data_IF_007074960247
#
_entry.id   IF_007074960247
#
_cell.length_a   1.000
_cell.length_b   1.000
_cell.length_c   1.000
_cell.angle_alpha   90.00
_cell.angle_beta   90.00
_cell.angle_gamma   90.00
#
_symmetry.space_group_name_H-M   'P 1'
#
loop_
_entity.id
_entity.type
_entity.pdbx_description
1 polymer ?
#
# COMPACT_ATOMS: atom_id res chain seq x y z
N UNK A 1 -35.90 -17.21 1.93
CA UNK A 1 -34.43 -17.17 1.82
C UNK A 1 -33.79 -16.46 0.85
N UNK A 2 -33.13 -15.20 1.18
CA UNK A 2 -32.90 -14.16 -0.02
C UNK A 2 -31.30 -14.14 0.25
N UNK A 3 -30.77 -14.95 -0.84
CA UNK A 3 -29.23 -15.08 -1.12
C UNK A 3 -28.58 -13.67 -0.93
N UNK A 4 -27.59 -13.61 0.36
CA UNK A 4 -26.58 -12.84 0.56
C UNK A 4 -25.67 -14.16 -0.38
N UNK A 5 -24.72 -13.78 -1.31
CA UNK A 5 -23.66 -14.74 -2.08
C UNK A 5 -22.37 -14.05 -1.43
N UNK A 6 -22.43 -13.99 -0.11
CA UNK A 6 -21.16 -13.64 0.58
C UNK A 6 -20.68 -14.46 1.62
N UNK A 7 -19.67 -15.07 1.81
CA UNK A 7 -19.54 -15.42 3.42
C UNK A 7 -18.14 -15.28 3.87
N UNK A 8 -18.21 -14.63 5.18
CA UNK A 8 -17.02 -14.43 5.94
C UNK A 8 -16.63 -15.36 6.80
N UNK A 9 -15.25 -16.35 6.38
CA UNK A 9 -14.76 -17.07 7.24
C UNK A 9 -13.55 -16.60 8.46
N UNK A 10 -14.34 -17.00 9.23
CA UNK A 10 -13.00 -16.49 10.45
C UNK A 10 -12.35 -18.03 10.87
N UNK A 11 -10.94 -17.91 10.61
CA UNK A 11 -10.22 -18.57 10.61
C UNK A 11 -8.64 -18.31 11.73
N UNK A 12 -9.01 -18.62 13.19
CA UNK A 12 -7.70 -18.10 14.50
C UNK A 12 -7.26 -16.24 13.76
N UNK A 13 -8.67 -16.25 14.51
CA UNK A 13 -8.21 -14.30 14.05
C UNK A 13 -8.15 -13.45 13.05
N UNK A 14 -8.42 -14.18 11.82
CA UNK A 14 -8.02 -13.67 10.52
C UNK A 14 -9.35 -13.70 10.13
N UNK A 15 -10.27 -12.56 9.39
CA UNK A 15 -11.41 -12.36 8.48
C UNK A 15 -11.30 -12.07 6.94
N UNK A 16 -11.66 -13.34 6.84
CA UNK A 16 -11.59 -13.65 4.91
C UNK A 16 -13.19 -13.65 4.12
N UNK A 17 -13.17 -12.71 3.77
CA UNK A 17 -14.44 -12.12 2.92
C UNK A 17 -14.19 -13.13 0.95
N UNK A 18 -15.36 -13.89 0.80
CA UNK A 18 -15.51 -14.72 -0.30
C UNK A 18 -17.21 -14.40 -1.60
N UNK A 19 -17.28 -13.81 -2.52
CA UNK A 19 -18.36 -13.78 -3.07
C UNK A 19 -19.39 -12.09 -3.43
N UNK A 20 -20.07 -11.97 -4.18
CA UNK A 20 -20.95 -11.10 -4.46
C UNK A 20 -20.94 -9.95 -5.91
N UNK A 21 -22.78 -9.95 -5.91
CA UNK A 21 -22.74 -9.27 -7.05
C UNK A 21 -23.10 -7.23 -7.27
N UNK A 22 -22.27 -6.95 -8.10
CA UNK A 22 -22.18 -5.39 -8.59
C UNK A 22 -22.23 -4.65 -7.27
N UNK A 23 -23.71 -3.93 -6.60
CA UNK A 23 -23.95 -3.05 -6.30
C UNK A 23 -24.36 -3.38 -4.42
N UNK A 24 -24.05 -4.73 -4.20
CA UNK A 24 -23.69 -5.16 -2.73
C UNK A 24 -22.52 -4.55 -2.71
N UNK A 25 -21.07 -5.04 -3.79
CA UNK A 25 -19.58 -4.74 -3.81
C UNK A 25 -18.88 -3.50 -3.86
N UNK A 26 -20.06 -2.28 -3.84
CA UNK A 26 -19.18 -0.84 -3.70
C UNK A 26 -19.59 -0.79 -2.26
N UNK A 27 -20.38 -0.97 -1.65
CA UNK A 27 -20.64 -0.43 -0.26
C UNK A 27 -20.08 -1.48 0.13
N UNK A 28 -19.75 -2.07 0.14
CA UNK A 28 -19.28 -3.72 1.01
C UNK A 28 -17.36 -3.27 0.98
N UNK A 29 -16.77 -2.68 -0.36
CA UNK A 29 -15.49 -2.35 -0.37
C UNK A 29 -15.16 -1.44 0.30
N UNK A 30 -16.34 0.00 0.59
CA UNK A 30 -15.98 0.99 1.12
C UNK A 30 -16.38 1.08 2.56
N UNK A 31 -16.85 -0.24 3.38
CA UNK A 31 -16.94 -0.48 4.49
C UNK A 31 -15.50 -1.72 5.16
N UNK A 32 -15.13 -2.24 4.23
CA UNK A 32 -13.89 -2.97 4.41
C UNK A 32 -12.70 -1.93 4.44
N UNK A 33 -12.54 -1.12 3.29
CA UNK A 33 -11.36 -0.11 3.34
C UNK A 33 -11.48 0.66 4.83
N UNK A 34 -12.53 0.91 5.34
CA UNK A 34 -12.55 1.70 6.17
C UNK A 34 -12.36 0.96 7.57
N UNK A 35 -12.46 0.03 7.54
CA UNK A 35 -12.05 -1.38 8.83
C UNK A 35 -10.26 -1.39 8.49
N UNK A 36 -10.25 -1.97 7.16
CA UNK A 36 -8.47 -1.70 6.82
C UNK A 36 -7.92 -0.49 7.78
N UNK A 37 -8.29 0.54 7.05
CA UNK A 37 -7.59 2.33 7.15
C UNK A 37 -7.30 1.77 9.17
N UNK A 38 -8.63 1.65 9.71
CA UNK A 38 -8.23 2.13 11.25
C UNK A 38 -7.31 0.56 11.53
N UNK A 39 -7.48 -0.24 11.00
CA UNK A 39 -6.42 -1.32 11.75
C UNK A 39 -5.01 -1.19 11.08
N UNK A 40 -4.87 -0.31 10.39
CA UNK A 40 -3.26 0.22 9.68
C UNK A 40 -3.25 1.39 10.60
N UNK A 41 -4.02 2.50 10.88
CA UNK A 41 -3.92 3.61 11.70
C UNK A 41 -3.36 2.64 13.26
N UNK A 42 -3.92 1.99 13.87
CA UNK A 42 -3.15 1.25 14.78
C UNK A 42 -2.26 0.91 15.03
N UNK A 43 -2.03 -0.03 13.67
CA UNK A 43 -0.58 -0.57 13.80
C UNK A 43 0.63 -0.11 13.40
N UNK A 44 0.54 1.50 12.96
CA UNK A 44 1.52 2.15 13.03
C UNK A 44 1.52 3.00 13.89
N UNK A 45 0.29 3.14 14.80
CA UNK A 45 0.53 4.03 16.13
C UNK A 45 1.31 3.17 17.21
N UNK A 46 0.58 1.83 17.07
CA UNK A 46 1.61 0.96 17.86
C UNK A 46 3.47 0.85 17.41
N UNK A 47 3.70 0.78 16.68
CA UNK A 47 4.85 0.81 15.98
C UNK A 47 5.68 1.72 16.24
N UNK A 48 6.99 1.69 16.17
CA UNK A 48 8.30 2.84 16.55
C UNK A 48 9.09 3.70 15.07
N UNK A 49 9.13 2.63 14.23
CA UNK A 49 9.44 3.14 13.06
C UNK A 49 8.86 2.44 11.99
N UNK A 50 8.64 2.71 10.48
CA UNK A 50 7.96 2.11 9.35
C UNK A 50 9.12 2.16 8.34
N UNK A 51 8.72 0.84 7.81
CA UNK A 51 9.15 0.69 6.73
C UNK A 51 8.28 0.08 5.62
N UNK A 52 8.30 0.43 4.02
CA UNK A 52 7.87 0.81 3.19
C UNK A 52 8.35 0.15 1.63
N UNK A 53 7.86 -1.12 1.18
CA UNK A 53 8.90 -1.84 -0.31
C UNK A 53 7.78 -2.08 -1.09
N UNK A 54 7.92 -1.83 -1.82
CA UNK A 54 7.29 -2.41 -3.17
C UNK A 54 7.97 -3.83 -3.86
N UNK A 55 7.62 -4.17 -5.50
CA UNK A 55 8.67 -5.39 -5.77
C UNK A 55 10.08 -4.31 -6.25
N UNK A 56 10.74 -5.48 -6.59
CA UNK A 56 12.48 -5.38 -7.21
C UNK A 56 12.48 -4.20 -8.47
N UNK A 57 11.27 -4.11 -9.34
CA UNK A 57 11.29 -3.27 -10.64
C UNK A 57 10.63 -2.38 -10.37
N UNK A 58 10.37 -1.50 -9.39
CA UNK A 58 9.04 -0.68 -9.21
C UNK A 58 9.05 0.21 -10.06
N UNK A 59 7.49 0.36 -10.39
CA UNK A 59 6.78 1.24 -11.02
C UNK A 59 6.71 2.38 -10.53
N UNK A 60 5.91 3.57 -11.11
CA UNK A 60 4.72 4.56 -10.62
C UNK A 60 3.56 3.81 -9.56
N UNK A 61 3.06 2.85 -9.95
CA UNK A 61 2.13 2.13 -8.94
C UNK A 61 2.86 2.10 -7.59
N UNK A 62 3.53 1.17 -7.74
CA UNK A 62 4.29 0.81 -6.59
C UNK A 62 5.10 1.97 -5.56
N UNK A 63 5.59 2.96 -6.60
CA UNK A 63 6.21 3.84 -5.60
C UNK A 63 4.95 4.74 -5.57
N UNK A 64 3.73 5.24 -6.39
CA UNK A 64 2.56 5.78 -5.38
C UNK A 64 2.06 5.20 -4.41
N UNK A 65 2.10 3.98 -4.21
CA UNK A 65 1.13 3.10 -2.90
C UNK A 65 2.34 3.74 -1.97
N UNK A 66 3.77 3.23 -2.27
CA UNK A 66 4.67 3.29 -1.02
C UNK A 66 4.41 5.12 -0.45
N UNK A 67 4.50 6.06 -1.22
CA UNK A 67 4.23 7.61 -0.55
C UNK A 67 3.06 7.78 0.09
N UNK A 68 1.75 6.76 -0.47
CA UNK A 68 0.96 7.28 0.02
C UNK A 68 0.88 6.65 1.27
N UNK A 69 1.30 5.81 1.58
CA UNK A 69 1.86 4.91 3.05
C UNK A 69 2.24 5.63 3.77
N UNK A 70 3.43 6.02 2.83
CA UNK A 70 4.12 7.36 3.98
C UNK A 70 3.60 8.49 4.99
N UNK A 71 2.77 8.47 4.15
CA UNK A 71 1.78 10.06 4.27
C UNK A 71 1.08 9.18 5.69
N UNK A 72 0.78 8.37 5.88
CA UNK A 72 0.00 8.04 6.75
C UNK A 72 0.98 7.93 8.19
N UNK A 73 2.02 7.43 8.15
CA UNK A 73 3.42 7.27 8.81
C UNK A 73 3.58 8.87 9.36
N UNK A 74 4.17 9.30 8.72
CA UNK A 74 3.96 10.97 9.11
C UNK A 74 3.01 11.86 9.39
N UNK A 75 1.21 11.66 8.88
CA UNK A 75 0.54 12.30 9.50
C UNK A 75 0.78 11.74 11.40
N UNK A 76 1.35 10.78 11.41
CA UNK A 76 1.34 9.89 13.15
C UNK A 76 2.43 10.69 13.56
N UNK A 77 3.25 10.93 12.93
CA UNK A 77 5.09 11.50 13.69
C UNK A 77 5.50 10.78 13.36
N UNK A 78 5.64 9.36 12.51
CA UNK A 78 6.19 7.81 13.10
C UNK A 78 7.68 8.21 11.45
N UNK A 79 8.94 7.75 12.40
CA UNK A 79 9.76 7.71 11.39
C UNK A 79 9.57 6.76 10.05
N UNK A 80 9.58 7.29 9.28
CA UNK A 80 9.24 6.46 7.65
C UNK A 80 10.04 6.28 6.90
N UNK A 81 10.64 5.23 6.92
CA UNK A 81 11.49 4.85 4.78
C UNK A 81 11.01 4.38 4.04
N UNK A 82 11.00 4.64 2.62
CA UNK A 82 10.41 3.58 1.40
C UNK A 82 12.27 2.99 1.05
N UNK A 83 12.44 1.85 0.78
CA UNK A 83 12.95 0.76 0.51
C UNK A 83 13.41 0.58 -1.30
N UNK A 84 14.09 1.16 -1.86
CA UNK A 84 14.11 1.55 -3.47
C UNK A 84 15.23 0.86 -3.77
N UNK A 85 14.54 -0.13 -4.74
CA UNK A 85 15.95 -1.16 -5.19
C UNK A 85 16.73 0.25 -6.34
N UNK A 86 18.04 -0.28 -6.43
CA UNK A 86 19.09 0.68 -7.24
C UNK A 86 18.93 1.23 -8.74
N UNK A 87 18.46 0.49 -9.68
CA UNK A 87 18.52 0.31 -10.95
C UNK A 87 17.18 1.00 -11.76
N UNK A 88 16.50 1.43 -11.31
CA UNK A 88 15.54 1.93 -11.57
C UNK A 88 14.92 3.19 -12.19
N UNK A 89 14.75 3.07 -13.16
CA UNK A 89 15.27 4.68 -14.02
C UNK A 89 14.39 5.28 -14.36
N UNK A 90 12.79 4.38 -14.39
CA UNK A 90 11.65 5.19 -14.47
C UNK A 90 11.05 5.72 -13.59
N UNK A 91 11.33 5.39 -12.49
CA UNK A 91 10.77 6.52 -11.41
C UNK A 91 11.70 7.48 -10.23
N UNK A 92 13.49 6.90 -10.98
CA UNK A 92 14.62 7.80 -10.57
C UNK A 92 13.93 9.10 -10.57
N UNK A 93 13.76 10.10 -11.64
CA UNK A 93 13.47 11.44 -11.92
C UNK A 93 12.60 12.21 -11.21
N UNK A 94 11.93 11.63 -10.83
CA UNK A 94 10.56 11.71 -9.24
C UNK A 94 11.21 11.62 -8.25
N UNK A 95 11.84 10.62 -7.99
CA UNK A 95 12.50 10.23 -6.78
C UNK A 95 13.24 11.01 -6.34
N UNK A 96 13.94 11.90 -7.30
CA UNK A 96 15.63 12.54 -6.94
C UNK A 96 14.47 14.15 -6.49
N UNK A 97 13.28 14.37 -7.78
CA UNK A 97 13.09 15.64 -7.44
C UNK A 97 12.41 15.74 -6.06
N UNK A 98 12.17 14.55 -5.74
CA UNK A 98 11.14 14.67 -4.15
C UNK A 98 12.07 14.48 -3.54
N UNK A 99 13.16 14.18 -3.38
CA UNK A 99 14.28 14.44 -2.20
C UNK A 99 14.88 15.61 -2.19
N UNK A 100 15.01 16.35 -3.03
CA UNK A 100 15.11 18.04 -2.97
C UNK A 100 14.26 18.81 -1.86
N UNK A 101 12.99 18.16 -2.14
CA UNK A 101 12.02 18.71 -0.72
C UNK A 101 11.74 18.86 0.44
N UNK A 102 11.82 19.11 1.59
CA UNK A 102 11.53 19.63 2.77
C UNK A 102 10.88 18.09 3.23
N UNK A 103 11.88 17.20 4.30
CA UNK A 103 10.78 16.33 4.97
C UNK A 103 10.72 15.03 4.06
N UNK A 104 11.68 15.15 2.71
CA UNK A 104 11.84 14.13 2.10
C UNK A 104 13.17 13.24 1.67
N UNK A 105 13.94 14.34 2.04
CA UNK A 105 15.48 14.12 2.18
C UNK A 105 15.73 12.69 2.25
N UNK A 106 15.47 12.18 3.57
CA UNK A 106 15.63 10.73 4.08
C UNK A 106 15.02 9.62 4.21
N UNK A 107 13.47 10.27 3.14
CA UNK A 107 12.83 9.28 2.92
C UNK A 107 12.62 7.89 2.37
N UNK A 108 14.06 8.11 1.22
CA UNK A 108 14.29 6.61 0.56
C UNK A 108 15.55 6.06 1.22
N UNK A 109 15.70 4.87 1.16
CA UNK A 109 16.49 4.33 1.33
C UNK A 109 16.90 3.09 0.52
N UNK A 110 18.13 2.88 -0.17
CA UNK A 110 18.32 1.86 -1.04
C UNK A 110 18.25 0.42 -0.09
N UNK A 111 18.08 -0.42 -1.22
CA UNK A 111 17.80 -2.14 -0.54
C UNK A 111 18.76 -2.93 -0.44
N UNK A 112 20.21 -2.23 -1.05
CA UNK A 112 21.59 -2.94 -1.21
C UNK A 112 22.01 -2.33 -0.07
N UNK A 113 21.74 -1.86 0.99
CA UNK A 113 22.61 -1.20 2.14
C UNK A 113 21.89 -2.14 3.09
N UNK A 114 22.91 -2.56 3.84
CA UNK A 114 22.14 -3.06 5.18
C UNK A 114 21.26 -2.30 6.21
N UNK A 115 20.50 -1.94 5.98
CA UNK A 115 19.23 -1.00 6.92
C UNK A 115 19.69 -1.70 8.35
N UNK A 116 19.95 -0.61 8.87
CA UNK A 116 20.19 -0.66 10.58
C UNK A 116 18.33 -0.47 10.95
N UNK A 117 17.54 -2.03 11.48
CA UNK A 117 17.10 -1.54 12.44
C UNK A 117 17.11 -1.49 13.92
N UNK A 118 16.68 -0.39 14.36
CA UNK A 118 16.70 -0.02 15.80
C UNK A 118 15.63 -0.35 16.50
N UNK A 119 14.37 0.02 15.73
CA UNK A 119 13.24 0.11 16.32
C UNK A 119 12.98 -0.97 17.04
N UNK A 120 12.45 -1.29 18.18
CA UNK A 120 12.10 -2.50 19.01
C UNK A 120 10.59 -2.90 18.57
N UNK A 121 10.08 -1.94 18.24
CA UNK A 121 8.71 -2.49 16.95
C UNK A 121 8.57 -1.85 15.82
N UNK A 122 9.43 -2.53 14.85
CA UNK A 122 9.69 -1.84 13.67
C UNK A 122 8.11 -3.10 12.75
N UNK A 123 7.42 -1.59 11.67
CA UNK A 123 6.29 -2.23 10.98
C UNK A 123 7.16 -1.70 9.33
N UNK A 124 6.33 -3.29 8.52
CA UNK A 124 6.82 -3.34 7.46
C UNK A 124 5.57 -3.45 6.55
N UNK A 125 5.71 -2.02 5.76
CA UNK A 125 4.85 -2.51 4.35
C UNK A 125 5.41 -3.14 3.06
N UNK A 126 4.35 -3.80 2.85
CA UNK A 126 4.41 -4.28 1.50
C UNK A 126 4.17 -4.23 0.50
N UNK A 127 3.80 -3.10 -0.38
CA UNK A 127 2.84 -2.58 -1.57
C UNK A 127 3.12 -3.21 -2.74
N UNK A 128 1.76 -3.38 -3.63
CA UNK A 128 2.60 -3.88 -4.90
C UNK A 128 2.85 -5.16 -5.52
N UNK A 129 2.93 -5.97 -4.48
CA UNK A 129 3.65 -7.36 -4.63
C UNK A 129 2.88 -8.03 -2.86
N UNK A 130 2.55 -9.15 -3.39
CA UNK A 130 2.75 -10.63 -1.71
C UNK A 130 3.18 -11.40 -2.28
N UNK A 131 4.46 -11.40 -3.38
CA UNK A 131 5.24 -12.22 -3.69
C UNK A 131 6.83 -12.38 -2.60
N UNK A 132 7.14 -12.92 -1.69
CA UNK A 132 8.14 -12.70 -0.89
C UNK A 132 9.83 -12.06 -2.01
N UNK A 133 9.65 -13.43 -2.97
CA UNK A 133 11.51 -13.11 -3.44
C UNK A 133 10.78 -12.21 -4.85
N UNK A 134 9.93 -11.53 -4.67
CA UNK A 134 9.92 -10.00 -5.60
C UNK A 134 9.46 -8.87 -5.07
N UNK A 135 9.93 -8.85 -3.83
CA UNK A 135 10.19 -7.21 -3.24
C UNK A 135 11.43 -6.89 -3.19
N UNK A 136 11.48 -5.56 -3.23
CA UNK A 136 12.62 -5.03 -3.16
C UNK A 136 13.52 -5.06 -1.83
N UNK A 137 13.46 -5.82 -0.92
CA UNK A 137 14.54 -6.61 -0.29
C UNK A 137 14.16 -7.56 0.71
N UNK A 138 13.66 -8.80 0.04
CA UNK A 138 13.71 -9.97 0.82
C UNK A 138 14.00 -10.33 1.87
N UNK A 139 15.65 -9.97 2.25
CA UNK A 139 16.43 -9.78 3.39
C UNK A 139 15.55 -9.03 4.62
N UNK A 140 15.11 -7.59 4.32
CA UNK A 140 14.19 -7.26 5.45
C UNK A 140 12.76 -7.53 5.57
N UNK A 141 12.01 -8.32 4.78
CA UNK A 141 11.01 -9.26 5.13
C UNK A 141 11.14 -10.49 5.95
N UNK A 142 12.68 -10.77 5.99
CA UNK A 142 12.70 -11.86 6.83
C UNK A 142 13.13 -11.03 8.17
N UNK A 143 13.48 -9.94 8.49
CA UNK A 143 13.99 -9.36 9.66
C UNK A 143 12.73 -8.81 10.48
N UNK A 144 11.97 -8.35 9.77
CA UNK A 144 10.60 -8.11 10.21
C UNK A 144 9.69 -8.33 10.59
N UNK A 145 8.89 -8.50 11.57
CA UNK A 145 7.96 -9.88 11.80
C UNK A 145 6.63 -8.73 11.02
N UNK A 146 6.24 -8.21 11.83
CA UNK A 146 4.98 -7.31 11.92
C UNK A 146 4.75 -6.72 10.28
N UNK A 147 4.06 -7.21 9.96
CA UNK A 147 4.21 -7.16 8.15
C UNK A 147 2.93 -6.66 7.34
N UNK A 148 2.60 -5.78 6.96
CA UNK A 148 1.49 -5.50 6.34
C UNK A 148 1.39 -5.60 4.71
N UNK A 149 0.40 -6.50 4.25
CA UNK A 149 0.47 -6.35 2.57
C UNK A 149 -0.83 -5.85 2.32
N UNK A 150 -0.42 -4.44 1.26
CA UNK A 150 -1.14 -4.24 0.55
C UNK A 150 -0.87 -4.18 -1.05
N UNK A 151 -2.13 -4.64 -1.92
CA UNK A 151 -1.92 -4.95 -3.30
C UNK A 151 -2.82 -5.90 -4.57
N UNK A 152 -3.25 -5.27 -5.46
CA UNK A 152 -4.42 -5.28 -6.46
C UNK A 152 -4.25 -6.31 -7.29
N UNK A 153 -2.43 -7.22 -7.57
CA UNK A 153 -2.64 -8.50 -7.83
C UNK A 153 -3.40 -9.52 -7.42
N UNK A 154 -4.08 -10.68 -8.47
CA UNK A 154 -4.50 -12.13 -8.42
C UNK A 154 -3.24 -12.89 -6.91
N UNK A 155 -4.06 -13.57 -6.26
CA UNK A 155 -3.10 -14.40 -5.42
C UNK A 155 -2.12 -15.28 -6.16
N UNK A 156 -0.82 -14.86 -5.81
CA UNK A 156 -0.40 -16.99 -5.98
C UNK A 156 0.10 -17.67 -5.10
N UNK A 157 0.28 -19.00 -5.55
CA UNK A 157 0.51 -19.56 -4.47
C UNK A 157 1.53 -19.31 -3.65
N UNK A 158 3.15 -18.54 -4.19
CA UNK A 158 4.10 -18.21 -3.24
C UNK A 158 3.57 -16.85 -2.62
N UNK A 159 3.13 -16.28 -1.65
CA UNK A 159 2.73 -15.24 -1.30
C UNK A 159 3.12 -15.28 0.19
N UNK A 160 3.25 -13.92 1.07
CA UNK A 160 3.42 -13.75 2.14
C UNK A 160 2.23 -14.52 2.90
N UNK A 161 2.58 -15.49 3.81
CA UNK A 161 2.12 -16.20 4.74
C UNK A 161 1.52 -15.59 6.21
N UNK A 162 2.73 -14.85 6.81
CA UNK A 162 2.51 -14.00 8.20
C UNK A 162 2.33 -13.13 8.41
N UNK A 163 2.07 -12.03 7.23
CA UNK A 163 1.35 -10.81 7.79
C UNK A 163 0.54 -10.87 8.16
N UNK A 164 0.60 -9.37 9.40
CA UNK A 164 0.29 -9.01 10.20
C UNK A 164 -1.94 -8.83 10.05
N UNK A 165 -1.21 -8.08 8.79
CA UNK A 165 -2.68 -7.41 7.71
C UNK A 165 -1.95 -7.97 6.15
N UNK A 166 -3.29 -8.00 6.08
CA UNK A 166 -2.99 -8.65 4.23
C UNK A 166 -5.12 -7.56 3.49
N UNK A 167 -4.22 -6.82 2.67
CA UNK A 167 -5.44 -6.08 1.71
C UNK A 167 -5.19 -6.18 0.68
N UNK A 168 -5.49 -7.30 -0.26
CA UNK A 168 -5.20 -7.62 -1.34
C UNK A 168 -7.03 -7.51 -2.12
N UNK A 169 -7.44 -6.62 -3.56
CA UNK A 169 -8.16 -6.64 -4.15
C UNK A 169 -8.16 -6.42 -5.81
N UNK A 170 -7.82 -7.74 -5.90
CA UNK A 170 -8.09 -8.14 -7.76
C UNK A 170 -8.74 -7.11 -8.34
N UNK A 171 -9.97 -6.43 -8.06
CA UNK A 171 -10.87 -5.70 -9.19
C UNK A 171 -10.51 -4.69 -9.12
N UNK A 172 -9.53 -3.72 -8.49
CA UNK A 172 -9.27 -2.80 -8.41
C UNK A 172 -8.68 -2.72 -9.45
N UNK A 173 -8.06 -1.18 -9.96
CA UNK A 173 -7.22 -0.79 -11.08
C UNK A 173 -5.76 -1.07 -10.65
N UNK A 174 -5.16 -0.29 -9.44
CA UNK A 174 -3.62 -0.37 -9.06
C UNK A 174 -3.83 -0.24 -8.10
N UNK A 175 -2.95 -0.79 -7.17
CA UNK A 175 -2.22 -0.15 -5.49
C UNK A 175 -2.30 1.08 -5.35
N UNK A 176 -2.42 2.07 -5.69
CA UNK A 176 -2.83 3.44 -5.61
C UNK A 176 -3.65 3.88 -5.36
N UNK A 177 -4.60 3.35 -6.19
CA UNK A 177 -6.26 3.23 -6.21
C UNK A 177 -6.60 2.84 -4.69
N UNK A 178 -5.74 1.70 -4.37
CA UNK A 178 -6.47 1.35 -2.84
C UNK A 178 -5.75 1.95 -1.94
N UNK A 179 -4.35 2.20 -1.97
CA UNK A 179 -3.65 3.43 -0.83
C UNK A 179 -4.76 4.59 -0.92
N UNK A 180 -5.04 5.06 -1.92
CA UNK A 180 -5.90 6.52 -2.02
C UNK A 180 -7.14 5.87 -1.28
N UNK A 181 -8.10 4.93 -1.38
CA UNK A 181 -8.74 4.32 -0.65
C UNK A 181 -8.52 4.85 0.62
N UNK A 182 -7.81 3.64 1.13
CA UNK A 182 -7.23 4.06 2.33
C UNK A 182 -7.07 5.30 3.66
N UNK A 183 -6.44 6.15 2.82
CA UNK A 183 -5.96 7.44 3.07
C UNK A 183 -7.71 8.69 3.28
N UNK A 184 -8.41 7.95 2.16
CA UNK A 184 -9.79 9.17 2.61
C UNK A 184 -10.26 8.49 3.81
N UNK A 185 -10.53 7.35 4.39
CA UNK A 185 -10.57 6.77 5.47
C UNK A 185 -9.64 6.65 6.59
N UNK A 186 -8.97 7.47 6.31
CA UNK A 186 -7.38 7.23 7.53
C UNK A 186 -7.77 8.53 8.56
N UNK A 187 -8.31 9.71 8.21
CA UNK A 187 -7.85 10.48 8.89
C UNK A 187 -8.94 11.71 8.58
N UNK A 188 -10.12 12.44 9.05
CA UNK A 188 -10.47 13.51 8.17
C UNK A 188 -9.88 14.69 8.39
N UNK A 189 -8.82 15.02 8.90
CA UNK A 189 -7.85 16.19 8.70
C UNK A 189 -6.45 15.66 8.31
N UNK A 190 -6.28 14.32 7.50
CA UNK A 190 -5.25 14.30 6.27
C UNK A 190 -5.53 14.77 5.70
N UNK A 191 -4.37 15.92 5.36
CA UNK A 191 -4.07 15.89 4.21
C UNK A 191 -3.14 15.76 3.66
N UNK A 192 -3.36 16.00 1.85
CA UNK A 192 -2.75 15.18 0.38
C UNK A 192 -1.90 16.40 -0.08
N UNK A 193 -0.03 16.34 -0.17
CA UNK A 193 0.43 17.24 -0.81
C UNK A 193 0.55 16.88 -2.14
N UNK A 194 0.68 18.02 -2.85
CA UNK A 194 0.58 18.18 -4.25
C UNK A 194 1.80 16.94 -4.94
N UNK A 195 2.78 16.81 -4.40
CA UNK A 195 3.55 15.47 -5.22
C UNK A 195 3.43 14.12 -4.42
N UNK A 196 2.85 14.13 -3.25
CA UNK A 196 1.95 13.06 -2.69
C UNK A 196 1.09 12.41 -3.31
N UNK A 197 -0.02 13.43 -3.63
CA UNK A 197 -1.08 13.19 -4.64
C UNK A 197 -0.92 12.89 -5.99
N UNK A 198 0.51 13.72 -6.70
CA UNK A 198 1.27 12.99 -8.26
C UNK A 198 1.27 11.98 -8.10
N UNK A 199 2.03 11.18 -7.62
CA UNK A 199 2.80 10.23 -7.17
C UNK A 199 1.89 8.94 -7.42
N UNK A 200 0.56 9.01 -6.30
CA UNK A 200 -0.34 8.00 -6.37
C UNK A 200 -1.46 8.12 -7.83
N UNK A 201 -1.55 9.61 -8.83
CA UNK A 201 -2.31 9.74 -9.68
C UNK A 201 -1.51 8.89 -10.88
N UNK A 202 -0.28 9.35 -10.69
CA UNK A 202 0.27 8.93 -12.22
C UNK A 202 0.76 7.25 -11.46
N UNK A 203 0.57 6.35 -10.29
CA UNK A 203 0.28 5.30 -10.14
C UNK A 203 -0.86 4.44 -10.83
N UNK A 204 -2.12 5.31 -10.58
CA UNK A 204 -3.19 4.76 -11.63
C UNK A 204 -3.43 5.15 -12.67
N UNK A 205 -2.28 6.15 -13.29
CA UNK A 205 -2.70 6.14 -14.72
C UNK A 205 -1.97 5.28 -15.35
N UNK A 206 -0.27 4.79 -14.80
CA UNK A 206 0.19 3.70 -15.73
C UNK A 206 -0.25 2.47 -15.79
N UNK A 207 -1.00 2.07 -14.50
CA UNK A 207 -1.59 0.95 -14.25
C UNK A 207 -2.64 0.83 -14.93
N UNK A 208 -3.99 2.05 -15.33
CA UNK A 208 -4.68 2.03 -16.32
C UNK A 208 -4.99 2.15 -17.80
N UNK A 209 -3.38 2.41 -18.00
CA UNK A 209 -3.46 2.95 -19.24
C UNK A 209 -3.83 4.40 -19.92
N UNK A 210 -3.59 5.37 -18.94
CA UNK A 210 -4.46 6.39 -18.84
C UNK A 210 -6.00 6.01 -19.22
N UNK A 211 -6.35 5.48 -18.22
CA UNK A 211 -8.17 5.12 -17.81
C UNK A 211 -8.54 4.09 -18.82
N UNK A 212 -7.69 3.65 -20.06
CA UNK A 212 -7.90 2.47 -20.98
C UNK A 212 -8.79 1.53 -20.42
N UNK A 213 -7.98 1.37 -19.53
CA UNK A 213 -8.70 -0.76 -18.98
C UNK A 213 -8.54 -0.55 -17.61
N UNK A 214 -9.04 -1.84 -17.05
CA UNK A 214 -9.71 -1.90 -15.80
C UNK A 214 -10.19 -0.63 -14.74
N UNK A 215 -10.95 0.10 -15.80
CA UNK A 215 -10.99 1.50 -14.80
C UNK A 215 -13.15 1.25 -14.22
N UNK A 216 -13.05 1.69 -13.47
CA UNK A 216 -14.08 1.81 -12.77
C UNK A 216 -14.39 3.15 -11.58
N UNK A 217 -15.68 2.98 -11.02
CA UNK A 217 -15.90 4.11 -10.55
C UNK A 217 -15.16 4.48 -9.21
N UNK A 218 -14.50 3.79 -8.46
CA UNK A 218 -13.40 4.14 -7.46
C UNK A 218 -12.04 4.05 -7.85
N UNK A 219 -11.49 3.72 -9.57
CA UNK A 219 -11.05 4.39 -9.39
C UNK A 219 -10.49 5.95 -10.14
N UNK A 220 -12.12 6.55 -10.49
CA UNK A 220 -12.75 7.89 -10.37
C UNK A 220 -12.41 8.81 -9.25
N UNK A 221 -12.91 7.86 -8.62
CA UNK A 221 -12.91 9.19 -7.06
C UNK A 221 -11.71 8.85 -6.73
N UNK A 222 -10.90 7.85 -6.86
CA UNK A 222 -9.67 7.83 -6.05
C UNK A 222 -8.51 9.09 -7.10
N UNK A 223 -8.48 8.96 -8.10
CA UNK A 223 -8.35 9.96 -8.92
C UNK A 223 -8.45 10.95 -8.75
N UNK A 224 -9.89 11.69 -7.95
CA UNK A 224 -10.39 13.13 -8.05
C UNK A 224 -10.16 13.82 -6.54
N UNK A 225 -9.87 13.01 -5.73
CA UNK A 225 -9.02 12.89 -4.28
C UNK A 225 -7.81 13.57 -4.45
#
# INVERSE_FOLDING_TARGET
>A
SRGGDQVAVLKRGKTEFYGGKTNAVEKYTRVKARIISNSIYELIQESDEVFIMGHQNEDFDSLGAAIGVSRMAKYLKKPVHIILSEFNTGISKFTETLKTKEGYSELFLPANKLINITAERPLLFVVDTHIPHLTASPELLERIKDVVVIDHHRRSSNFIKNARLTYSEPATSSTSELVTELLIYFSDDLTLPRMEATALYAGILVDTKNFAVQTGVRTFDAAAY
#
